data_IF_212484626556
#
_entry.id   IF_212484626556
#
_cell.length_a   1.000
_cell.length_b   1.000
_cell.length_c   1.000
_cell.angle_alpha   90.00
_cell.angle_beta   90.00
_cell.angle_gamma   90.00
#
_symmetry.space_group_name_H-M   'P 1'
#
loop_
_entity.id
_entity.type
_entity.pdbx_description
1 polymer ?
#
# COMPACT_ATOMS: atom_id res chain seq x y z
N UNK A 1 14.81 -13.91 5.84
CA UNK A 1 15.25 -12.57 5.48
C UNK A 1 16.52 -12.02 5.69
N UNK A 2 17.38 -13.11 5.91
CA UNK A 2 19.10 -13.05 5.80
C UNK A 2 19.15 -11.68 5.15
N UNK A 3 18.96 -11.53 4.21
CA UNK A 3 19.59 -10.56 2.72
C UNK A 3 18.89 -9.03 3.39
N UNK A 4 18.08 -8.72 3.98
CA UNK A 4 17.48 -7.15 4.53
C UNK A 4 18.60 -7.30 5.69
N UNK A 5 18.84 -8.04 6.87
CA UNK A 5 19.97 -8.29 7.40
C UNK A 5 21.19 -7.78 7.13
N UNK A 6 21.85 -8.29 6.40
CA UNK A 6 22.95 -8.90 5.42
C UNK A 6 22.95 -6.64 4.76
N UNK A 7 22.04 -6.32 3.99
CA UNK A 7 21.91 -5.03 4.24
C UNK A 7 21.78 -3.69 4.92
N UNK A 8 21.33 -4.02 5.99
CA UNK A 8 21.24 -3.11 7.14
C UNK A 8 22.73 -3.19 7.84
N UNK A 9 23.28 -4.34 7.92
CA UNK A 9 24.91 -4.65 8.62
C UNK A 9 25.74 -4.09 7.65
N UNK A 10 25.59 -3.76 6.02
CA UNK A 10 26.49 -3.10 5.26
C UNK A 10 25.63 -1.39 5.57
N UNK A 11 24.74 -1.03 5.69
CA UNK A 11 24.59 0.26 6.00
C UNK A 11 25.25 0.92 7.25
N UNK A 12 26.00 0.06 7.92
CA UNK A 12 26.71 0.21 9.16
C UNK A 12 25.39 0.28 10.56
N UNK A 13 24.49 -0.17 10.36
CA UNK A 13 23.52 -0.27 11.76
C UNK A 13 24.32 -1.39 12.51
N UNK A 14 24.12 -1.31 14.10
CA UNK A 14 24.67 -1.91 14.95
C UNK A 14 24.09 -3.43 15.39
N UNK A 15 24.55 -4.78 15.33
CA UNK A 15 24.42 -5.78 15.06
C UNK A 15 23.15 -6.16 16.03
N UNK A 16 22.90 -4.80 17.28
CA UNK A 16 22.29 -5.25 18.19
C UNK A 16 20.95 -4.65 18.14
N UNK A 17 20.72 -3.65 16.92
CA UNK A 17 19.73 -3.34 16.66
C UNK A 17 18.93 -3.91 15.06
N UNK A 18 19.79 -4.39 14.82
CA UNK A 18 19.18 -5.33 13.32
C UNK A 18 18.41 -5.67 13.61
N UNK A 19 17.85 -6.95 14.70
CA UNK A 19 16.94 -7.81 14.44
C UNK A 19 15.73 -6.96 15.16
N UNK A 20 15.78 -6.12 15.94
CA UNK A 20 14.61 -5.07 16.03
C UNK A 20 14.11 -4.38 15.02
N UNK A 21 14.90 -3.68 14.19
CA UNK A 21 14.86 -3.21 12.95
C UNK A 21 13.76 -3.95 12.15
N UNK A 22 14.53 -4.80 11.76
CA UNK A 22 13.80 -6.11 11.14
C UNK A 22 12.35 -6.56 11.84
N UNK A 23 12.44 -6.54 12.95
CA UNK A 23 11.06 -7.40 13.68
C UNK A 23 9.86 -5.91 13.45
N UNK A 24 10.37 -4.79 13.48
CA UNK A 24 9.11 -3.77 13.13
C UNK A 24 9.11 -3.69 11.94
N UNK A 25 9.92 -3.32 10.78
CA UNK A 25 9.71 -3.30 9.32
C UNK A 25 8.74 -4.86 8.87
N UNK A 26 8.95 -5.89 9.26
CA UNK A 26 7.85 -7.30 9.23
C UNK A 26 6.95 -6.82 9.58
N UNK A 27 6.25 -6.19 11.01
CA UNK A 27 5.29 -5.47 11.19
C UNK A 27 4.45 -4.58 10.21
N UNK A 28 5.46 -3.93 9.77
CA UNK A 28 4.86 -2.67 8.57
C UNK A 28 4.76 -2.95 7.71
N UNK A 29 5.44 -4.07 7.06
CA UNK A 29 5.64 -4.45 5.27
C UNK A 29 3.58 -4.81 5.19
N UNK A 30 3.27 -5.61 5.80
CA UNK A 30 2.47 -6.15 5.37
C UNK A 30 1.27 -4.96 5.46
N UNK A 31 1.31 -4.40 5.95
CA UNK A 31 0.20 -3.00 6.12
C UNK A 31 0.53 -2.26 5.02
N UNK A 32 1.84 -2.47 4.27
CA UNK A 32 1.52 -1.61 2.98
C UNK A 32 2.05 -1.86 1.80
N UNK A 33 2.15 -3.49 1.62
CA UNK A 33 2.39 -4.11 0.88
C UNK A 33 1.94 -5.60 0.86
N UNK A 34 1.37 -5.73 -0.17
CA UNK A 34 0.66 -7.08 -0.66
C UNK A 34 1.86 -8.28 -0.23
N UNK A 35 1.88 -8.81 0.51
CA UNK A 35 3.11 -10.63 -0.12
C UNK A 35 3.05 -10.90 -1.19
N UNK A 36 4.02 -10.99 -1.49
CA UNK A 36 4.74 -11.51 -3.02
C UNK A 36 3.81 -13.13 -3.58
N UNK A 37 3.66 -13.83 -2.18
CA UNK A 37 3.13 -14.80 -1.74
C UNK A 37 1.93 -15.07 -2.69
N UNK A 38 1.14 -14.16 -1.77
CA UNK A 38 -0.43 -13.67 -1.77
C UNK A 38 -0.75 -12.97 -3.15
N UNK A 39 0.41 -12.05 -3.67
CA UNK A 39 0.33 -11.40 -5.82
C UNK A 39 0.60 -12.75 -6.08
N UNK A 40 1.65 -13.73 -5.90
CA UNK A 40 1.47 -14.95 -6.62
C UNK A 40 0.31 -16.23 -6.76
N UNK A 41 -0.05 -16.42 -5.78
CA UNK A 41 -1.07 -16.72 -5.47
C UNK A 41 -2.51 -16.10 -6.48
N UNK A 42 -2.83 -15.02 -6.23
CA UNK A 42 -4.10 -13.97 -7.03
C UNK A 42 -3.24 -14.61 -8.03
N UNK A 43 -2.11 -13.94 -8.94
CA UNK A 43 -2.09 -13.62 -10.21
C UNK A 43 -2.21 -15.34 -10.48
N UNK A 44 -1.70 -16.56 -9.82
CA UNK A 44 -1.71 -17.76 -10.59
C UNK A 44 -3.26 -18.10 -10.45
N UNK A 45 -4.26 -17.94 -9.55
CA UNK A 45 -5.56 -18.10 -9.83
C UNK A 45 -6.61 -17.05 -10.67
N UNK A 46 -5.86 -15.86 -11.15
CA UNK A 46 -6.01 -15.41 -12.18
C UNK A 46 -5.90 -16.21 -13.69
N UNK A 47 -4.53 -16.44 -13.83
CA UNK A 47 -4.26 -16.96 -14.57
C UNK A 47 -5.60 -18.62 -15.08
N UNK A 48 -5.43 -19.12 -13.98
CA UNK A 48 -6.42 -20.07 -13.96
C UNK A 48 -7.80 -20.22 -14.40
N UNK A 49 -8.49 -19.00 -14.06
CA UNK A 49 -9.39 -18.47 -14.14
C UNK A 49 -9.72 -18.01 -16.13
N UNK A 50 -8.46 -17.45 -16.45
CA UNK A 50 -8.45 -17.30 -17.45
C UNK A 50 -8.14 -18.46 -18.52
N UNK A 51 -7.50 -19.43 -18.21
CA UNK A 51 -7.75 -21.23 -18.77
C UNK A 51 -9.13 -21.56 -18.56
N UNK A 52 -9.78 -21.51 -17.98
CA UNK A 52 -10.83 -22.15 -17.63
C UNK A 52 -11.45 -21.06 -18.15
N UNK A 53 -11.88 -20.48 -18.32
CA UNK A 53 -13.10 -19.31 -19.59
C UNK A 53 -12.73 -19.79 -20.80
N UNK A 54 -11.08 -19.95 -20.97
CA UNK A 54 -10.80 -19.83 -22.63
C UNK A 54 -11.42 -21.77 -23.13
N UNK A 55 -10.82 -22.31 -22.13
CA UNK A 55 -11.65 -23.33 -22.35
C UNK A 55 -13.16 -23.84 -22.22
N UNK A 56 -14.30 -23.05 -21.35
CA UNK A 56 -15.46 -22.65 -21.58
C UNK A 56 -15.74 -22.37 -22.94
N UNK A 57 -15.21 -20.96 -23.24
CA UNK A 57 -15.44 -20.80 -24.78
C UNK A 57 -15.11 -21.46 -26.09
N UNK A 58 -14.31 -22.73 -25.81
CA UNK A 58 -14.09 -23.55 -26.88
C UNK A 58 -15.16 -24.82 -26.84
N UNK A 59 -15.56 -24.88 -25.13
CA UNK A 59 -16.83 -26.10 -24.94
C UNK A 59 -18.03 -25.70 -26.06
N UNK A 60 -18.48 -23.90 -25.85
CA UNK A 60 -19.76 -23.42 -26.23
C UNK A 60 -19.35 -22.97 -27.77
N UNK A 61 -18.52 -23.28 -28.24
CA UNK A 61 -17.54 -23.43 -29.89
C UNK A 61 -17.80 -24.86 -29.80
N UNK A 62 -17.99 -25.79 -29.54
CA UNK A 62 -17.98 -27.03 -30.23
C UNK A 62 -19.60 -27.61 -30.08
N UNK A 63 -20.17 -27.19 -28.88
CA UNK A 63 -21.51 -27.14 -28.47
C UNK A 63 -22.16 -26.65 -29.76
N UNK A 64 -21.67 -25.79 -30.16
CA UNK A 64 -22.69 -24.68 -30.94
C UNK A 64 -22.42 -25.15 -32.76
N UNK A 65 -21.55 -25.76 -32.86
CA UNK A 65 -21.20 -26.82 -33.96
C UNK A 65 -21.82 -28.20 -33.76
N UNK A 66 -22.69 -28.56 -32.34
CA UNK A 66 -23.33 -30.06 -32.30
C UNK A 66 -24.92 -29.37 -32.24
N UNK A 67 -25.08 -28.72 -31.99
CA UNK A 67 -25.94 -27.52 -31.66
C UNK A 67 -27.18 -27.39 -32.83
N UNK A 68 -26.04 -27.54 -34.52
CA UNK A 68 -26.48 -26.79 -35.43
C UNK A 68 -27.59 -27.87 -36.10
N UNK A 69 -28.90 -26.73 -36.19
CA UNK A 69 -29.99 -26.92 -36.63
C UNK A 69 -31.09 -27.21 -35.42
N UNK A 70 -30.96 -26.93 -34.39
CA UNK A 70 -31.97 -26.53 -33.40
C UNK A 70 -31.75 -25.15 -32.82
N UNK A 71 -32.65 -24.31 -33.09
CA UNK A 71 -33.03 -22.93 -33.37
C UNK A 71 -32.56 -22.44 -31.36
N UNK A 72 -33.20 -23.31 -30.60
CA UNK A 72 -33.33 -22.78 -29.21
C UNK A 72 -31.76 -23.06 -28.23
N UNK A 73 -31.06 -24.30 -28.71
CA UNK A 73 -30.08 -24.40 -28.27
C UNK A 73 -28.38 -23.39 -29.10
N UNK A 74 -28.85 -23.21 -30.28
CA UNK A 74 -28.16 -21.67 -31.36
C UNK A 74 -28.33 -20.90 -30.43
N UNK A 75 -29.26 -20.31 -30.17
CA UNK A 75 -29.58 -18.88 -29.41
C UNK A 75 -29.14 -18.42 -27.69
N UNK A 76 -28.97 -20.32 -27.39
CA UNK A 76 -28.64 -20.22 -26.11
C UNK A 76 -27.06 -20.32 -25.77
N UNK A 77 -26.22 -20.83 -26.55
CA UNK A 77 -24.86 -21.08 -27.15
C UNK A 77 -24.21 -19.59 -27.47
N UNK A 78 -25.17 -18.50 -28.45
CA UNK A 78 -24.84 -17.25 -28.71
C UNK A 78 -24.93 -16.31 -27.30
N UNK A 79 -25.79 -16.70 -26.95
CA UNK A 79 -25.92 -15.55 -25.17
C UNK A 79 -24.81 -16.29 -24.13
N UNK A 80 -24.77 -17.51 -23.92
CA UNK A 80 -23.53 -18.25 -23.33
C UNK A 80 -22.16 -17.58 -23.72
N UNK A 81 -21.75 -17.26 -24.72
CA UNK A 81 -20.55 -16.67 -25.22
C UNK A 81 -20.79 -15.16 -24.91
N UNK A 82 -21.76 -14.13 -25.77
CA UNK A 82 -21.68 -12.97 -25.13
C UNK A 82 -21.77 -12.68 -23.73
N UNK A 83 -22.24 -13.48 -23.24
CA UNK A 83 -22.47 -13.51 -21.61
C UNK A 83 -20.66 -14.02 -20.62
N UNK A 84 -19.97 -14.62 -21.16
CA UNK A 84 -18.95 -15.50 -21.01
C UNK A 84 -17.68 -13.84 -21.64
N UNK A 85 -17.79 -13.47 -22.34
CA UNK A 85 -17.22 -12.13 -22.92
C UNK A 85 -17.93 -10.98 -21.89
N UNK A 86 -18.68 -10.97 -22.29
CA UNK A 86 -19.18 -9.61 -20.71
C UNK A 86 -18.44 -9.66 -19.38
N UNK A 87 -18.56 -10.91 -19.02
CA UNK A 87 -18.15 -11.45 -17.62
C UNK A 87 -16.80 -11.19 -17.55
N UNK A 88 -15.93 -11.35 -18.30
CA UNK A 88 -14.42 -11.64 -18.83
C UNK A 88 -13.70 -9.95 -18.48
N UNK A 89 -14.47 -8.81 -19.33
CA UNK A 89 -14.19 -7.47 -19.82
C UNK A 89 -14.48 -6.80 -18.22
N UNK A 90 -16.14 -7.40 -17.89
CA UNK A 90 -15.96 -6.76 -16.06
C UNK A 90 -15.21 -7.52 -15.40
N UNK A 91 -14.76 -8.54 -14.93
CA UNK A 91 -13.64 -9.26 -14.31
C UNK A 91 -12.34 -8.33 -14.17
N UNK A 92 -11.88 -8.24 -15.81
CA UNK A 92 -10.84 -7.21 -15.53
C UNK A 92 -10.78 -5.69 -15.80
N UNK A 93 -11.86 -5.03 -15.24
CA UNK A 93 -11.88 -3.94 -15.26
C UNK A 93 -12.81 -4.15 -13.76
N UNK A 94 -13.02 -4.66 -13.34
CA UNK A 94 -13.09 -4.72 -11.39
C UNK A 94 -11.35 -5.05 -10.75
N UNK A 95 -10.60 -5.83 -11.50
CA UNK A 95 -9.41 -6.32 -10.90
C UNK A 95 -8.62 -5.12 -11.32
N UNK A 96 -8.67 -3.95 -12.58
CA UNK A 96 -7.69 -3.22 -12.96
C UNK A 96 -8.05 -1.84 -11.37
N UNK A 97 -9.32 -1.68 -11.64
CA UNK A 97 -10.29 -0.56 -10.86
C UNK A 97 -9.70 -0.70 -9.49
N UNK A 98 -9.85 -2.18 -8.66
CA UNK A 98 -9.42 -2.25 -7.51
C UNK A 98 -8.04 -2.50 -7.06
N UNK A 99 -7.11 -2.43 -8.28
CA UNK A 99 -5.38 -2.40 -8.41
C UNK A 99 -5.31 -0.93 -8.24
N UNK A 100 -5.97 -0.02 -8.92
CA UNK A 100 -5.55 1.28 -9.12
C UNK A 100 -6.16 1.97 -7.42
N UNK A 101 -6.99 1.33 -7.47
CA UNK A 101 -8.04 2.09 -5.80
C UNK A 101 -6.91 2.07 -4.83
N UNK A 102 -6.48 0.39 -4.77
CA UNK A 102 -5.38 -0.06 -3.50
C UNK A 102 -4.18 1.05 -3.69
N UNK A 103 -3.93 1.09 -5.23
CA UNK A 103 -2.65 2.10 -5.02
C UNK A 103 -2.68 3.25 -4.82
N UNK A 104 -3.57 3.74 -5.01
CA UNK A 104 -4.21 5.62 -4.72
C UNK A 104 -4.26 5.40 -3.42
N UNK A 105 -4.59 4.89 -2.54
CA UNK A 105 -5.20 5.05 -1.18
C UNK A 105 -4.10 4.39 -0.38
N UNK A 106 -3.08 3.66 -1.08
CA UNK A 106 -1.72 3.70 -0.85
C UNK A 106 -0.75 4.74 -0.41
N UNK A 107 -0.33 5.29 -2.08
CA UNK A 107 0.27 6.28 -2.33
C UNK A 107 -0.54 7.60 -1.65
N UNK A 108 -1.81 8.16 -1.30
CA UNK A 108 -2.24 8.93 -0.61
C UNK A 108 -1.68 9.23 0.74
N UNK A 109 -1.87 7.52 1.70
CA UNK A 109 -1.02 7.14 2.68
C UNK A 109 0.04 7.64 3.08
N UNK A 110 0.89 7.51 1.91
CA UNK A 110 2.46 7.39 1.68
C UNK A 110 2.69 8.97 2.05
N UNK A 111 1.88 9.86 1.43
CA UNK A 111 1.58 11.44 1.23
C UNK A 111 1.12 12.21 2.33
N UNK A 112 0.78 11.62 3.53
CA UNK A 112 0.05 11.67 4.93
C UNK A 112 -1.08 13.10 4.29
N UNK A 113 -2.47 12.29 3.29
CA UNK A 113 -3.41 13.03 3.00
C UNK A 113 -4.02 13.09 4.73
N UNK A 114 -4.54 13.79 4.52
CA UNK A 114 -6.20 14.27 5.48
C UNK A 114 -7.36 13.15 5.13
N UNK A 115 -8.03 12.90 4.24
CA UNK A 115 -8.89 12.55 3.48
C UNK A 115 -8.46 11.91 2.68
N UNK A 116 -8.12 10.33 2.59
CA UNK A 116 -7.44 9.64 1.46
C UNK A 116 -8.71 9.14 0.80
N UNK A 117 -10.13 8.76 0.67
CA UNK A 117 -11.64 8.50 0.51
C UNK A 117 -11.99 9.65 -0.38
N UNK A 118 -11.96 11.04 0.34
CA UNK A 118 -12.09 11.96 -0.60
C UNK A 118 -11.28 12.44 -1.93
N UNK A 119 -9.91 12.31 -1.58
CA UNK A 119 -8.51 12.65 -2.73
C UNK A 119 -9.02 11.43 -3.69
N UNK A 120 -9.33 10.45 -3.20
CA UNK A 120 -9.40 9.29 -4.26
C UNK A 120 -9.91 9.59 -6.02
N UNK A 121 -11.35 10.34 -5.67
CA UNK A 121 -11.75 10.55 -6.59
C UNK A 121 -11.51 11.89 -7.38
N UNK A 122 -10.55 12.14 -7.26
CA UNK A 122 -9.37 13.06 -7.92
C UNK A 122 -8.50 12.54 -8.98
N UNK A 123 -7.89 11.42 -9.02
CA UNK A 123 -7.66 10.57 -9.83
C UNK A 123 -7.87 10.41 -11.39
N UNK A 124 -7.51 10.27 -12.03
CA UNK A 124 -7.42 10.43 -13.53
C UNK A 124 -7.36 9.07 -13.53
N UNK A 125 -7.69 8.22 -13.64
CA UNK A 125 -7.87 6.71 -13.74
C UNK A 125 -7.71 6.18 -15.26
N UNK A 126 -7.82 6.79 -16.24
CA UNK A 126 -7.72 6.54 -17.69
C UNK A 126 -6.12 6.77 -17.60
N UNK A 127 -5.67 7.90 -17.16
CA UNK A 127 -4.16 8.00 -17.33
C UNK A 127 -3.53 6.91 -16.49
N UNK A 128 -3.77 6.41 -15.58
CA UNK A 128 -2.79 5.56 -15.40
C UNK A 128 -2.73 3.99 -15.77
N UNK A 129 -1.27 3.56 -15.79
CA UNK A 129 -1.15 2.32 -16.76
C UNK A 129 -0.73 1.70 -15.37
N UNK A 130 -1.28 0.59 -15.16
CA UNK A 130 -0.47 -0.49 -14.34
C UNK A 130 0.65 -1.45 -15.22
N UNK A 131 1.91 -1.15 -14.35
CA UNK A 131 2.71 -2.14 -15.27
C UNK A 131 3.07 -3.50 -14.53
N UNK A 132 4.14 -4.62 -15.21
CA UNK A 132 4.26 -5.48 -15.03
C UNK A 132 4.59 -5.91 -13.50
N UNK A 133 5.03 -4.70 -13.31
CA UNK A 133 6.20 -5.04 -11.84
C UNK A 133 4.79 -4.12 -10.57
N UNK A 134 3.78 -4.39 -11.45
CA UNK A 134 2.76 -3.72 -10.09
C UNK A 134 2.22 -2.85 -9.69
N UNK A 135 3.66 -2.14 -10.56
CA UNK A 135 3.54 0.12 -9.81
C UNK A 135 2.72 0.51 -11.08
N UNK A 136 2.13 1.72 -10.92
CA UNK A 136 1.40 2.46 -11.30
C UNK A 136 1.69 3.83 -12.10
N UNK A 137 2.18 3.72 -13.60
CA UNK A 137 2.87 5.21 -13.88
C UNK A 137 1.86 6.01 -14.14
N UNK A 138 2.30 7.52 -13.59
CA UNK A 138 1.48 8.83 -13.65
C UNK A 138 1.10 8.78 -12.29
N UNK A 139 0.65 7.68 -11.06
CA UNK A 139 0.56 8.26 -10.04
C UNK A 139 0.98 9.07 -9.29
N UNK A 140 2.54 9.10 -9.37
CA UNK A 140 3.21 10.07 -8.55
C UNK A 140 3.47 11.49 -9.40
N UNK A 141 3.62 11.25 -10.59
CA UNK A 141 2.79 13.07 -11.04
C UNK A 141 1.57 13.57 -10.70
N UNK A 142 0.52 13.03 -10.82
CA UNK A 142 -0.85 13.11 -10.31
C UNK A 142 -0.95 13.57 -8.85
N UNK A 143 -0.22 12.57 -8.13
CA UNK A 143 -0.27 13.23 -6.48
C UNK A 143 0.41 14.38 -6.06
N UNK A 144 1.76 15.10 -7.11
CA UNK A 144 2.32 15.50 -6.99
C UNK A 144 1.52 17.37 -7.18
N UNK A 145 0.58 17.20 -8.60
CA UNK A 145 -0.36 18.03 -9.15
C UNK A 145 -1.26 18.00 -7.66
N UNK A 146 -1.90 17.07 -7.31
CA UNK A 146 -2.70 17.20 -6.33
C UNK A 146 -2.29 17.68 -4.80
N UNK A 147 -1.25 17.91 -4.66
CA UNK A 147 -0.26 17.85 -3.32
C UNK A 147 -0.25 19.53 -3.65
N UNK A 148 0.01 20.40 -4.77
CA UNK A 148 -0.12 20.98 -5.15
C UNK A 148 -1.19 22.03 -5.17
N UNK A 149 -2.53 21.15 -5.49
CA UNK A 149 -2.98 22.43 -5.94
C UNK A 149 -3.67 22.54 -4.45
N UNK A 150 -3.96 20.90 -3.51
CA UNK A 150 -4.55 20.88 -2.66
C UNK A 150 -3.80 20.88 -0.70
N UNK A 151 -3.14 21.88 -1.03
CA UNK A 151 -1.87 22.00 0.39
C UNK A 151 -2.37 21.34 1.42
N UNK A 152 -3.52 21.94 1.92
CA UNK A 152 -4.28 22.37 3.02
C UNK A 152 -4.92 20.74 3.42
N UNK A 153 -5.30 19.50 2.11
CA UNK A 153 -5.51 18.24 2.87
C UNK A 153 -4.60 17.33 2.75
N UNK A 154 -3.34 17.85 2.78
CA UNK A 154 -1.77 17.08 3.09
C UNK A 154 -1.26 17.29 4.54
N UNK A 155 -0.79 17.22 4.90
CA UNK A 155 -0.47 17.31 6.61
C UNK A 155 1.48 17.24 6.06
N UNK A 156 1.87 18.58 6.48
CA UNK A 156 2.85 18.98 6.56
C UNK A 156 3.92 18.45 7.75
N UNK A 157 5.17 18.29 7.65
CA UNK A 157 5.45 17.85 8.46
C UNK A 157 5.86 19.08 9.05
N UNK A 158 5.12 18.58 10.08
CA UNK A 158 5.39 19.33 11.95
C UNK A 158 7.02 19.58 12.24
N UNK A 159 7.54 20.85 11.79
CA UNK A 159 8.44 21.33 11.77
C UNK A 159 8.43 21.54 13.76
N UNK A 160 8.90 20.49 14.76
CA UNK A 160 8.89 20.88 16.05
C UNK A 160 10.05 21.60 16.42
N UNK A 161 9.88 23.27 16.65
CA UNK A 161 10.80 24.00 17.79
C UNK A 161 10.85 23.28 18.83
N UNK A 162 12.10 23.26 19.12
CA UNK A 162 12.74 22.53 20.08
C UNK A 162 12.28 23.85 21.03
N UNK A 163 11.82 23.65 22.05
CA UNK A 163 11.69 25.03 22.95
C UNK A 163 13.22 25.58 23.13
N UNK A 164 13.10 26.79 23.38
CA UNK A 164 14.32 27.51 23.91
C UNK A 164 14.24 27.68 25.00
N UNK A 165 14.61 26.19 25.99
CA UNK A 165 15.37 26.24 27.28
C UNK A 165 16.32 26.47 27.61
N UNK A 166 16.56 27.94 27.46
CA UNK A 166 17.71 28.34 28.13
C UNK A 166 17.47 27.97 29.78
N UNK A 167 18.61 27.00 29.78
CA UNK A 167 19.03 26.21 30.81
C UNK A 167 19.54 27.14 31.49
N UNK A 168 18.74 27.60 32.09
CA UNK A 168 19.54 28.36 34.27
C UNK A 168 18.73 27.34 34.53
N UNK A 169 19.30 26.14 34.72
CA UNK A 169 19.75 25.23 36.11
C UNK A 169 20.62 26.21 37.07
N UNK A 170 20.04 27.22 37.36
CA UNK A 170 20.69 27.70 38.69
C UNK A 170 19.92 27.38 39.63
N UNK A 171 20.12 26.37 40.34
CA UNK A 171 19.44 26.17 42.11
C UNK A 171 18.95 27.26 42.66
N UNK A 172 17.51 27.65 43.19
CA UNK A 172 17.58 29.07 43.93
C UNK A 172 18.43 28.94 44.82
N UNK A 173 18.97 29.82 45.25
CA UNK A 173 19.47 30.42 46.14
C UNK A 173 19.27 30.47 47.30
N UNK A 174 20.40 29.42 47.91
CA UNK A 174 20.09 28.45 49.51
C UNK A 174 20.12 27.44 49.72
N UNK A 175 19.96 26.46 48.41
CA UNK A 175 19.80 25.43 48.56
C UNK A 175 21.07 24.45 49.25
N UNK A 176 22.18 25.29 48.63
CA UNK A 176 23.48 25.18 48.95
C UNK A 176 23.81 25.04 51.05
N UNK A 177 23.29 26.11 51.34
CA UNK A 177 23.56 26.08 52.54
C UNK A 177 22.42 24.75 53.65
N UNK A 178 21.05 24.35 52.29
CA UNK A 178 20.65 23.37 53.20
C UNK A 178 21.23 22.15 53.53
N UNK A 179 21.88 22.19 52.14
CA UNK A 179 22.54 21.00 51.79
C UNK A 179 23.41 20.28 53.29
N UNK A 180 24.62 21.68 53.37
CA UNK A 180 25.27 21.74 54.14
C UNK A 180 25.00 21.32 55.48
N UNK A 181 23.84 22.30 55.98
CA UNK A 181 23.33 21.78 57.43
C UNK A 181 22.68 20.28 57.46
N UNK A 182 22.42 19.93 56.92
CA UNK A 182 22.14 18.47 56.67
C UNK A 182 23.42 17.79 56.93
N UNK A 183 24.54 17.84 55.47
CA UNK A 183 25.63 17.02 56.47
C UNK A 183 26.02 17.30 57.25
N UNK A 184 26.37 18.36 57.83
CA UNK A 184 26.95 18.52 59.62
C UNK A 184 25.56 18.01 60.60
N UNK A 185 24.92 17.85 60.46
CA UNK A 185 24.15 17.16 61.00
C UNK A 185 23.66 15.65 61.18
N UNK A 186 24.14 14.76 60.33
CA UNK A 186 24.44 13.58 59.79
C UNK A 186 25.64 13.54 59.83
N UNK A 187 26.59 13.94 60.26
CA UNK A 187 28.27 13.09 60.82
C UNK A 187 28.61 12.56 59.55
N UNK A 188 28.61 13.10 58.33
CA UNK A 188 29.57 12.30 57.18
C UNK A 188 30.00 14.22 57.05
#
# INVERSE_FOLDING_TARGET
MDWLKELLKNAGIEDAKVDEVVGNINKEIPKYLIPKDKYNEVSEAKKQLESDIKDRDKQLKDLGEKAKGNEDLEKQIKELQETNAKAKEDYESKINNITLDNAIKLALKDNKAKHEDLLMGRFDKEKLKIKEDGTIEGLEDQIKDLKETYKDLFVEPLGGFTPKNNGDSNPPAGMEQIAKTIQENLGY
#
